data_IF_200355973465
#
_entry.id   IF_200355973465
#
_cell.length_a   1.000
_cell.length_b   1.000
_cell.length_c   1.000
_cell.angle_alpha   90.00
_cell.angle_beta   90.00
_cell.angle_gamma   90.00
#
_symmetry.space_group_name_H-M   'P 1'
#
loop_
_entity.id
_entity.type
_entity.pdbx_description
1 polymer ?
#
# COMPACT_ATOMS: atom_id res chain seq x y z
N UNK A 1 -14.64 -36.56 -18.73
CA UNK A 1 -13.23 -37.06 -18.43
C UNK A 1 -12.54 -35.98 -17.84
N UNK A 2 -12.67 -35.79 -16.23
CA UNK A 2 -12.00 -34.94 -15.40
C UNK A 2 -10.59 -34.66 -15.01
N UNK A 3 -10.09 -33.67 -15.58
CA UNK A 3 -8.54 -33.37 -15.88
C UNK A 3 -8.55 -33.10 -14.03
N UNK A 4 -7.30 -34.00 -13.72
CA UNK A 4 -6.88 -33.51 -12.11
C UNK A 4 -6.06 -32.64 -12.78
N UNK A 5 -6.27 -31.34 -12.29
CA UNK A 5 -4.78 -30.09 -11.90
C UNK A 5 -4.16 -30.53 -10.76
N UNK A 6 -2.97 -31.44 -11.05
CA UNK A 6 -1.95 -31.45 -10.25
C UNK A 6 -1.57 -30.16 -9.81
N UNK A 7 -1.92 -30.05 -8.32
CA UNK A 7 -1.01 -29.46 -7.09
C UNK A 7 0.02 -30.08 -6.99
N UNK A 8 1.23 -29.20 -7.34
CA UNK A 8 2.80 -29.65 -7.32
C UNK A 8 2.92 -29.33 -5.75
N UNK A 9 2.66 -29.93 -5.09
CA UNK A 9 3.21 -30.16 -3.51
C UNK A 9 4.73 -31.29 -3.81
N UNK A 10 5.67 -30.32 -3.45
CA UNK A 10 6.88 -31.12 -3.59
C UNK A 10 6.88 -32.25 -2.54
N UNK A 11 6.92 -33.59 -2.94
CA UNK A 11 6.79 -34.45 -2.00
C UNK A 11 8.30 -35.32 -2.40
N UNK A 12 9.38 -34.65 -2.06
CA UNK A 12 10.64 -35.32 -2.61
C UNK A 12 11.56 -35.12 -1.20
N UNK A 13 12.64 -35.96 -0.58
CA UNK A 13 13.44 -35.65 0.08
C UNK A 13 14.13 -35.15 -0.67
N UNK A 14 14.75 -33.91 0.10
CA UNK A 14 16.13 -33.05 -0.64
C UNK A 14 17.09 -34.03 -0.16
N UNK A 15 18.07 -34.81 -1.22
CA UNK A 15 19.56 -35.61 -0.85
C UNK A 15 20.61 -35.20 -0.86
N UNK A 16 20.87 -33.38 -1.40
CA UNK A 16 21.74 -33.00 -1.62
C UNK A 16 21.29 -31.59 -2.41
N UNK A 17 21.98 -30.52 -1.39
CA UNK A 17 22.08 -29.32 -2.63
C UNK A 17 23.61 -28.34 -2.85
N UNK A 18 23.27 -27.97 -4.42
CA UNK A 18 24.27 -27.65 -4.93
C UNK A 18 24.02 -25.98 -4.93
N UNK A 19 25.15 -25.52 -4.25
CA UNK A 19 25.54 -23.76 -4.74
C UNK A 19 26.37 -23.08 -5.76
N UNK A 20 25.51 -22.30 -6.41
CA UNK A 20 26.33 -21.85 -7.64
C UNK A 20 27.97 -20.91 -7.20
N UNK A 21 28.92 -21.19 -7.42
CA UNK A 21 30.17 -19.94 -7.00
C UNK A 21 30.34 -19.78 -8.41
N UNK A 22 31.38 -18.82 -8.17
CA UNK A 22 31.71 -18.16 -9.52
C UNK A 22 32.39 -18.89 -11.04
N UNK A 23 32.75 -20.30 -10.19
CA UNK A 23 33.72 -21.17 -11.00
C UNK A 23 32.63 -22.60 -11.71
N UNK A 24 31.04 -22.58 -11.13
CA UNK A 24 30.74 -23.62 -11.09
C UNK A 24 29.67 -24.04 -10.43
N UNK A 25 29.14 -24.96 -9.65
CA UNK A 25 28.27 -25.33 -8.50
C UNK A 25 29.08 -26.98 -7.51
N UNK A 26 28.88 -26.11 -6.35
CA UNK A 26 30.09 -26.92 -5.24
C UNK A 26 28.88 -27.53 -4.41
N UNK A 27 28.94 -28.39 -4.16
CA UNK A 27 28.12 -29.70 -2.96
C UNK A 27 28.33 -29.06 -1.32
N UNK A 28 26.81 -28.47 -1.03
CA UNK A 28 26.45 -28.22 0.18
C UNK A 28 26.68 -28.82 1.55
N UNK A 29 28.02 -29.05 1.96
CA UNK A 29 27.31 -30.36 3.20
C UNK A 29 26.88 -30.12 4.10
N UNK A 30 26.74 -28.91 4.67
CA UNK A 30 25.61 -28.22 5.53
C UNK A 30 24.69 -27.78 5.10
N UNK A 31 24.02 -28.42 4.29
CA UNK A 31 23.09 -27.66 3.08
C UNK A 31 21.37 -27.77 4.35
N UNK A 32 21.30 -28.55 5.34
CA UNK A 32 20.12 -29.32 6.37
C UNK A 32 20.04 -27.93 7.13
N UNK A 33 21.14 -27.24 7.94
CA UNK A 33 21.42 -26.47 8.65
C UNK A 33 21.30 -25.48 8.26
N UNK A 34 21.99 -24.55 6.74
CA UNK A 34 21.52 -23.68 5.98
C UNK A 34 20.24 -23.28 5.48
N UNK A 35 19.07 -24.37 5.64
CA UNK A 35 17.97 -24.39 4.74
C UNK A 35 17.43 -23.97 5.88
N UNK A 36 17.64 -24.69 7.40
CA UNK A 36 16.65 -24.54 8.81
C UNK A 36 17.08 -23.18 8.89
N UNK A 37 18.11 -22.58 9.06
CA UNK A 37 18.68 -21.26 8.85
C UNK A 37 17.85 -20.32 7.76
N UNK A 38 17.97 -20.35 6.89
CA UNK A 38 17.13 -19.71 5.71
C UNK A 38 15.19 -19.94 6.03
N UNK A 39 14.90 -20.89 6.66
CA UNK A 39 13.76 -21.06 6.83
C UNK A 39 13.14 -20.50 8.39
N UNK A 40 13.97 -20.09 9.06
CA UNK A 40 14.29 -19.14 10.51
C UNK A 40 13.89 -18.06 10.09
N UNK A 41 14.89 -17.13 9.25
CA UNK A 41 15.13 -15.90 8.62
C UNK A 41 13.64 -15.33 7.77
N UNK A 42 13.13 -16.69 6.75
CA UNK A 42 11.87 -16.14 5.63
C UNK A 42 11.25 -16.56 6.85
N UNK A 43 10.73 -16.78 7.92
CA UNK A 43 9.52 -17.15 8.92
C UNK A 43 9.30 -15.73 9.51
N UNK A 44 10.65 -14.98 10.52
CA UNK A 44 10.84 -14.21 10.70
C UNK A 44 10.51 -12.11 9.97
N UNK A 45 10.85 -12.58 8.76
CA UNK A 45 10.82 -11.40 7.83
C UNK A 45 8.98 -11.56 7.84
N UNK A 46 8.89 -12.88 7.06
CA UNK A 46 7.06 -12.77 6.92
C UNK A 46 5.95 -12.22 8.35
N UNK A 47 6.29 -13.04 9.14
CA UNK A 47 6.17 -12.19 10.79
C UNK A 47 5.91 -10.93 11.01
N UNK A 48 7.48 -9.97 10.36
CA UNK A 48 7.75 -8.67 10.58
C UNK A 48 6.72 -7.99 9.36
N UNK A 49 6.27 -8.49 8.26
CA UNK A 49 5.52 -7.88 7.52
C UNK A 49 4.18 -7.88 8.06
N UNK A 50 3.88 -8.81 8.47
CA UNK A 50 2.45 -9.30 8.71
C UNK A 50 2.11 -8.21 10.34
N UNK A 51 3.23 -8.13 11.22
CA UNK A 51 3.14 -6.93 11.68
C UNK A 51 2.93 -5.56 11.55
N UNK A 52 3.65 -5.02 10.49
CA UNK A 52 4.04 -3.96 9.74
C UNK A 52 2.28 -3.48 9.46
N UNK A 53 1.67 -4.60 9.09
CA UNK A 53 0.07 -4.64 8.37
C UNK A 53 -0.71 -4.55 9.18
N UNK A 54 -0.59 -4.92 10.49
CA UNK A 54 -1.46 -5.02 11.79
C UNK A 54 -1.38 -3.27 12.22
N UNK A 55 -0.32 -3.05 11.95
CA UNK A 55 0.33 -1.73 12.79
C UNK A 55 -0.26 -0.63 11.80
N UNK A 56 -0.36 -0.50 10.53
CA UNK A 56 -0.83 0.36 9.40
C UNK A 56 -2.38 -0.02 9.95
N UNK A 57 -3.05 -0.66 10.23
CA UNK A 57 -4.53 -1.30 10.47
C UNK A 57 -5.02 0.00 11.64
N UNK A 58 -3.86 -0.13 12.42
CA UNK A 58 -4.36 1.35 13.69
C UNK A 58 -5.28 -0.14 14.59
N UNK A 59 -5.79 0.86 15.52
CA UNK A 59 -6.90 0.22 17.05
C UNK A 59 -8.01 0.59 16.43
N UNK A 60 -8.38 0.93 14.87
CA UNK A 60 -9.99 1.20 14.94
C UNK A 60 -10.86 -0.38 14.96
N UNK A 61 -11.53 0.14 16.29
CA UNK A 61 -12.91 -0.67 16.42
C UNK A 61 -13.36 -1.66 14.75
N UNK A 62 -13.85 -2.34 14.58
CA UNK A 62 -14.46 -2.77 13.55
C UNK A 62 -15.59 -1.27 13.10
N UNK A 63 -15.64 -1.20 11.65
CA UNK A 63 -16.81 -0.36 11.30
C UNK A 63 -18.10 -1.32 11.77
N UNK A 64 -19.25 -0.65 11.96
CA UNK A 64 -20.22 -1.49 12.27
C UNK A 64 -21.08 -2.22 11.12
N UNK A 65 -20.61 -1.42 9.93
CA UNK A 65 -20.60 -2.00 8.89
C UNK A 65 -19.82 -2.75 7.97
N UNK A 66 -18.90 -2.84 8.24
CA UNK A 66 -17.44 -3.15 7.55
C UNK A 66 -17.19 -4.74 8.47
N UNK A 67 -17.67 -6.13 7.94
CA UNK A 67 -18.10 -7.34 8.45
C UNK A 67 -16.17 -8.02 8.25
N UNK A 68 -15.70 -7.38 7.55
CA UNK A 68 -14.72 -8.14 6.33
C UNK A 68 -13.62 -7.65 5.96
N UNK A 69 -13.19 -6.79 6.66
CA UNK A 69 -11.64 -6.35 6.49
C UNK A 69 -10.46 -7.38 7.17
N UNK A 70 -9.73 -7.87 6.40
CA UNK A 70 -9.27 -9.07 7.19
C UNK A 70 -8.35 -9.22 7.76
N UNK A 71 -7.49 -7.62 7.72
CA UNK A 71 -6.28 -7.14 9.00
C UNK A 71 -6.79 -7.23 10.32
N UNK A 72 -8.33 -6.59 10.38
CA UNK A 72 -8.88 -6.85 11.79
C UNK A 72 -8.83 -8.19 12.03
N UNK A 73 -9.09 -9.09 11.73
CA UNK A 73 -9.33 -10.62 11.91
C UNK A 73 -7.88 -10.75 12.60
N UNK A 74 -7.08 -10.93 11.85
CA UNK A 74 -5.44 -11.11 11.75
C UNK A 74 -4.88 -10.74 12.81
N UNK A 75 -5.22 -9.29 13.10
CA UNK A 75 -4.71 -8.61 14.36
C UNK A 75 -5.21 -9.43 15.82
N UNK A 76 -6.47 -9.62 15.25
CA UNK A 76 -6.67 -10.44 16.99
C UNK A 76 -6.14 -11.79 17.16
N UNK A 77 -6.19 -13.11 15.94
CA UNK A 77 -5.36 -13.54 15.97
C UNK A 77 -4.13 -13.91 16.01
N UNK A 78 -3.37 -12.85 15.96
CA UNK A 78 -1.78 -12.23 16.00
C UNK A 78 -2.04 -12.26 18.09
N UNK A 79 -2.45 -10.84 18.44
CA UNK A 79 -2.42 -10.95 19.48
C UNK A 79 -3.54 -11.94 20.52
N UNK A 80 -4.29 -12.21 20.67
CA UNK A 80 -4.68 -13.18 21.22
C UNK A 80 -3.98 -14.57 21.40
N UNK A 81 -4.07 -14.99 19.64
CA UNK A 81 -3.46 -16.55 20.18
C UNK A 81 -2.15 -17.11 19.11
N UNK A 82 -1.40 -15.98 18.50
CA UNK A 82 -0.39 -16.26 18.55
C UNK A 82 1.26 -15.19 18.73
N UNK A 83 0.72 -14.14 19.40
CA UNK A 83 1.78 -13.40 19.77
C UNK A 83 2.29 -14.45 21.06
N UNK A 84 2.17 -14.52 21.94
CA UNK A 84 2.96 -15.29 22.89
C UNK A 84 2.73 -16.71 22.42
N UNK A 85 3.32 -17.76 23.16
CA UNK A 85 3.79 -19.12 23.44
C UNK A 85 2.78 -19.88 22.91
N UNK A 86 2.03 -21.18 22.00
CA UNK A 86 0.47 -21.01 21.97
C UNK A 86 0.54 -23.01 21.76
N UNK A 87 -0.65 -23.82 21.78
CA UNK A 87 -0.54 -25.02 21.43
C UNK A 87 -1.64 -24.92 20.19
N UNK A 88 -0.68 -26.29 19.16
CA UNK A 88 -1.02 -26.71 17.91
C UNK A 88 -1.30 -27.71 17.80
N UNK A 89 -2.24 -28.71 17.44
CA UNK A 89 -2.32 -30.43 17.79
C UNK A 89 -1.58 -30.69 18.73
N UNK A 90 -1.84 -30.46 19.91
CA UNK A 90 -1.10 -30.87 21.52
C UNK A 90 0.85 -30.78 21.45
N UNK A 91 0.74 -29.49 20.22
CA UNK A 91 2.83 -29.32 20.84
C UNK A 91 2.66 -27.69 20.95
N UNK A 92 3.70 -27.63 21.96
CA UNK A 92 3.99 -26.08 22.24
C UNK A 92 4.88 -25.73 20.87
N UNK A 93 4.12 -24.35 20.73
CA UNK A 93 4.91 -23.84 19.65
C UNK A 93 5.10 -22.34 20.02
N UNK A 94 6.68 -21.94 19.73
CA UNK A 94 6.49 -20.73 20.11
C UNK A 94 5.71 -18.98 19.24
N UNK A 95 5.54 -18.21 19.62
CA UNK A 95 4.89 -16.92 19.68
C UNK A 95 5.99 -16.47 18.48
N UNK A 96 4.43 -15.37 17.82
CA UNK A 96 5.53 -14.54 16.88
C UNK A 96 6.64 -13.40 17.74
N UNK A 97 6.12 -13.32 19.02
CA UNK A 97 7.26 -12.49 20.18
C UNK A 97 8.49 -13.11 20.07
N UNK A 98 8.79 -14.69 20.22
CA UNK A 98 9.90 -14.65 19.85
C UNK A 98 10.85 -14.93 18.87
N UNK A 99 10.05 -14.61 17.31
CA UNK A 99 10.58 -15.02 16.10
C UNK A 99 10.69 -13.48 15.78
N UNK A 100 10.24 -12.14 16.32
CA UNK A 100 10.42 -11.02 15.67
C UNK A 100 10.59 -9.90 16.80
N UNK A 101 10.57 -10.13 17.87
CA UNK A 101 10.43 -9.49 18.94
C UNK A 101 12.50 -8.95 19.41
N UNK A 102 12.98 -10.04 18.79
CA UNK A 102 14.72 -9.68 19.29
C UNK A 102 15.19 -8.79 17.85
N UNK A 103 14.42 -8.42 16.61
CA UNK A 103 14.66 -7.90 15.85
C UNK A 103 14.18 -6.17 16.19
N UNK A 104 12.65 -6.08 16.92
CA UNK A 104 12.29 -5.29 16.82
C UNK A 104 13.04 -3.97 18.07
N UNK A 105 12.79 -5.21 19.29
CA UNK A 105 13.10 -4.54 20.87
C UNK A 105 14.41 -5.64 21.41
N UNK A 106 15.63 -5.71 20.94
CA UNK A 106 16.40 -6.03 21.45
C UNK A 106 16.87 -5.91 22.48
N UNK A 107 16.60 -5.16 23.61
CA UNK A 107 16.67 -4.72 24.83
C UNK A 107 15.46 -5.19 25.32
N UNK A 108 14.54 -5.38 24.70
CA UNK A 108 13.44 -6.25 25.54
C UNK A 108 12.78 -7.12 24.54
N UNK A 109 13.46 -8.33 24.56
CA UNK A 109 13.08 -9.30 23.60
C UNK A 109 11.35 -9.73 23.93
N UNK A 110 10.98 -9.84 25.44
CA UNK A 110 10.01 -10.56 25.50
C UNK A 110 8.76 -8.94 25.72
N UNK A 111 8.65 -8.02 24.62
CA UNK A 111 7.78 -7.27 24.73
C UNK A 111 6.57 -7.42 24.25
N UNK A 112 5.72 -6.01 24.82
CA UNK A 112 4.16 -6.63 24.79
C UNK A 112 3.96 -6.47 23.40
N UNK A 113 3.16 -7.15 22.82
CA UNK A 113 2.22 -6.68 21.10
C UNK A 113 2.32 -5.02 20.66
N UNK A 114 1.98 -4.44 21.24
CA UNK A 114 1.54 -3.04 21.27
C UNK A 114 3.09 -2.47 21.44
N UNK A 115 4.13 -2.48 22.21
CA UNK A 115 5.25 -2.12 22.18
C UNK A 115 5.84 -2.28 20.58
N UNK A 116 6.09 -3.39 20.22
CA UNK A 116 6.28 -3.84 18.74
C UNK A 116 5.62 -3.30 17.59
N UNK A 117 4.18 -3.13 17.44
CA UNK A 117 3.70 -1.97 16.78
C UNK A 117 4.10 -0.72 16.61
N UNK A 118 4.06 -0.11 17.92
CA UNK A 118 4.87 1.20 18.06
C UNK A 118 6.25 1.45 17.49
N UNK A 119 7.14 0.32 17.99
CA UNK A 119 8.22 0.63 17.27
C UNK A 119 8.44 0.28 15.62
N UNK A 120 7.63 -0.46 14.99
CA UNK A 120 7.16 -0.45 13.58
C UNK A 120 6.86 0.99 13.01
N UNK A 121 6.04 1.41 13.90
CA UNK A 121 5.85 3.10 12.92
C UNK A 121 6.46 4.23 13.66
N UNK A 122 7.25 3.77 14.51
CA UNK A 122 8.61 4.84 14.75
C UNK A 122 8.87 5.52 13.39
N UNK A 123 9.00 6.87 13.73
CA UNK A 123 9.28 7.41 12.79
C UNK A 123 8.72 8.05 11.64
N UNK A 124 7.20 7.30 11.57
CA UNK A 124 6.00 7.77 10.45
C UNK A 124 5.55 8.87 11.42
N UNK A 125 5.18 9.74 10.43
CA UNK A 125 4.20 10.91 11.15
C UNK A 125 2.88 11.22 10.49
N UNK A 126 2.55 9.87 9.90
CA UNK A 126 1.21 9.79 9.14
C UNK A 126 0.35 9.47 10.11
N UNK A 127 -1.03 10.16 9.97
CA UNK A 127 -2.01 10.25 10.62
C UNK A 127 -2.49 8.58 10.35
N UNK A 128 -3.45 7.89 11.61
CA UNK A 128 -4.42 6.16 11.75
C UNK A 128 -5.22 6.71 10.33
N UNK A 129 -5.77 7.59 9.97
CA UNK A 129 -6.48 7.57 8.94
C UNK A 129 -5.77 7.24 7.65
N UNK A 130 -4.96 7.93 7.26
CA UNK A 130 -4.15 7.97 6.09
C UNK A 130 -3.11 6.54 6.11
N UNK A 131 -2.85 6.01 6.93
CA UNK A 131 -2.21 4.50 7.19
C UNK A 131 -2.91 3.68 6.65
N UNK A 132 -4.23 3.73 7.38
CA UNK A 132 -5.75 3.00 7.12
C UNK A 132 -5.99 2.88 5.78
N UNK A 133 -6.12 4.08 4.94
CA UNK A 133 -6.58 4.19 4.07
C UNK A 133 -5.35 3.06 3.06
N UNK A 134 -3.86 4.01 3.17
CA UNK A 134 -2.94 3.11 2.31
C UNK A 134 -2.94 1.85 2.25
N UNK A 135 -2.99 1.30 3.36
CA UNK A 135 -3.28 -0.29 3.55
C UNK A 135 -3.87 -0.88 2.65
N UNK A 136 -5.41 -0.21 2.87
CA UNK A 136 -7.09 -0.68 2.40
C UNK A 136 -6.36 -0.74 0.95
N UNK A 137 -6.14 0.48 0.20
CA UNK A 137 -5.98 0.47 -1.28
C UNK A 137 -4.82 -0.51 -1.60
N UNK A 138 -3.11 -1.03 -0.67
CA UNK A 138 -2.39 -1.69 -1.05
C UNK A 138 -3.17 -3.05 -1.12
N UNK A 139 -3.90 -3.82 -0.65
CA UNK A 139 -4.72 -5.21 -0.05
C UNK A 139 -5.38 -4.93 -1.30
N UNK A 140 -6.25 -4.28 -1.50
CA UNK A 140 -7.42 -4.39 -2.62
C UNK A 140 -6.56 -4.44 -3.56
N UNK A 141 -5.45 -4.19 -4.34
CA UNK A 141 -4.44 -4.07 -5.47
C UNK A 141 -3.86 -5.64 -5.55
N UNK A 142 -3.34 -5.55 -4.61
CA UNK A 142 -2.77 -7.14 -4.34
C UNK A 142 -3.94 -8.64 -4.21
N UNK A 143 -4.89 -7.77 -4.63
CA UNK A 143 -6.25 -8.98 -4.42
C UNK A 143 -6.02 -9.83 -5.62
N UNK A 144 -5.94 -10.84 -5.50
CA UNK A 144 -5.74 -12.42 -5.99
C UNK A 144 -4.26 -12.39 -6.11
N UNK A 145 -4.32 -14.39 -6.58
CA UNK A 145 -2.64 -14.68 -6.33
C UNK A 145 -1.52 -14.44 -7.34
N UNK A 146 -2.04 -13.82 -8.84
CA UNK A 146 -1.12 -12.91 -9.59
C UNK A 146 -0.97 -11.73 -9.20
N UNK A 147 -1.91 -10.69 -9.07
CA UNK A 147 -1.87 -9.53 -8.29
C UNK A 147 -0.94 -9.20 -7.33
N UNK A 148 -0.78 -10.28 -6.32
CA UNK A 148 0.45 -10.60 -5.07
C UNK A 148 1.52 -10.62 -5.65
N UNK A 149 1.96 -11.25 -6.58
CA UNK A 149 2.99 -11.34 -7.17
C UNK A 149 3.45 -10.27 -7.92
N UNK A 150 2.77 -9.45 -8.39
CA UNK A 150 3.16 -8.32 -9.19
C UNK A 150 3.42 -7.38 -8.17
N UNK A 151 2.05 -7.19 -7.43
CA UNK A 151 2.37 -5.96 -6.01
C UNK A 151 3.47 -6.11 -5.25
N UNK A 152 3.48 -7.57 -5.06
CA UNK A 152 5.03 -7.53 -4.32
C UNK A 152 6.18 -6.92 -4.86
N UNK A 153 6.27 -6.76 -6.45
CA UNK A 153 7.32 -6.46 -7.20
C UNK A 153 7.01 -5.05 -7.18
N UNK A 154 6.23 -4.62 -7.54
CA UNK A 154 5.72 -2.82 -7.67
C UNK A 154 6.15 -2.26 -6.32
N UNK A 155 5.42 -2.21 -5.17
CA UNK A 155 5.40 -1.78 -3.74
C UNK A 155 6.35 -1.84 -3.15
N UNK A 156 7.17 -2.94 -3.09
CA UNK A 156 8.30 -3.11 -1.99
C UNK A 156 9.02 -2.16 -2.26
N UNK A 157 9.86 -2.33 -3.17
CA UNK A 157 10.84 -1.29 -3.81
C UNK A 157 10.46 -0.10 -3.51
N UNK A 158 9.19 0.75 -3.26
CA UNK A 158 8.65 2.17 -2.99
C UNK A 158 8.68 2.17 -1.66
N UNK A 159 8.53 0.64 -0.11
CA UNK A 159 8.79 1.24 0.81
C UNK A 159 10.20 0.68 1.27
N UNK A 160 11.11 0.08 0.40
CA UNK A 160 12.59 0.07 0.95
C UNK A 160 13.90 0.75 0.37
N UNK A 161 13.65 1.48 -0.96
CA UNK A 161 14.38 2.10 -1.69
C UNK A 161 14.35 3.31 -1.73
N UNK A 162 15.07 4.62 -0.89
CA UNK A 162 14.91 5.69 -0.98
C UNK A 162 14.52 6.58 -2.39
N UNK A 163 15.44 6.14 -3.61
CA UNK A 163 15.48 6.79 -4.99
C UNK A 163 14.23 5.90 -5.80
N UNK A 164 13.54 5.08 -5.19
CA UNK A 164 12.51 4.21 -6.13
C UNK A 164 11.87 5.41 -7.00
N UNK A 165 12.25 5.28 -7.86
CA UNK A 165 10.88 5.96 -8.79
C UNK A 165 9.27 5.59 -9.36
N UNK A 166 9.36 4.50 -8.70
CA UNK A 166 7.51 4.15 -9.41
C UNK A 166 7.81 3.11 -10.34
N UNK A 167 7.27 2.21 -10.99
CA UNK A 167 6.43 1.82 -11.93
C UNK A 167 4.93 0.79 -11.78
N UNK A 168 4.33 0.50 -12.61
CA UNK A 168 2.99 0.37 -12.61
C UNK A 168 2.22 0.99 -11.66
N UNK A 169 1.16 0.41 -10.89
CA UNK A 169 0.17 0.91 -10.26
C UNK A 169 0.57 1.92 -9.12
N UNK A 170 1.98 1.81 -8.67
CA UNK A 170 2.76 2.79 -7.61
C UNK A 170 2.33 4.14 -8.13
N UNK A 171 2.91 4.41 -9.82
CA UNK A 171 3.21 5.46 -10.13
C UNK A 171 1.71 6.08 -10.82
N UNK A 172 0.94 5.02 -11.11
CA UNK A 172 -0.64 5.32 -11.24
C UNK A 172 -1.42 5.69 -10.48
N UNK A 173 -1.02 4.97 -9.26
CA UNK A 173 -2.20 5.69 -7.84
C UNK A 173 -1.47 7.39 -7.58
N UNK A 174 -0.05 7.32 -7.53
CA UNK A 174 0.68 8.70 -6.99
C UNK A 174 0.30 9.69 -8.27
N UNK A 175 -0.13 9.25 -9.68
CA UNK A 175 -0.60 10.33 -10.70
C UNK A 175 -2.23 10.61 -10.49
N UNK A 176 -2.60 9.67 -9.63
CA UNK A 176 -4.25 9.87 -9.60
C UNK A 176 -4.17 10.68 -8.21
N UNK A 177 -3.71 10.29 -7.33
CA UNK A 177 -3.61 10.89 -5.38
C UNK A 177 -3.40 12.68 -6.24
N UNK A 178 -2.10 12.57 -7.32
CA UNK A 178 -1.55 13.84 -7.41
C UNK A 178 -2.57 14.87 -8.25
N UNK A 179 -3.34 14.16 -9.04
CA UNK A 179 -4.80 14.95 -9.50
C UNK A 179 -5.62 15.12 -8.41
N UNK A 180 -5.88 14.07 -7.71
CA UNK A 180 -6.58 14.60 -7.06
C UNK A 180 -6.76 15.74 -6.07
N UNK A 181 -5.44 15.44 -5.42
CA UNK A 181 -4.61 16.90 -4.95
C UNK A 181 -5.04 18.24 -5.23
N UNK A 182 -4.48 17.96 -6.92
CA UNK A 182 -4.43 19.31 -7.87
C UNK A 182 -5.88 19.76 -7.80
N UNK A 183 -6.70 18.84 -7.97
CA UNK A 183 -8.18 19.31 -8.65
C UNK A 183 -9.10 19.58 -6.92
N UNK A 184 -8.48 19.37 -5.91
CA UNK A 184 -9.02 20.02 -4.34
C UNK A 184 -8.19 21.04 -4.44
N UNK A 185 -7.32 21.93 -4.90
CA UNK A 185 -6.44 22.74 -4.14
C UNK A 185 -6.92 23.82 -5.88
N UNK A 186 -7.41 23.30 -7.01
CA UNK A 186 -8.26 24.27 -7.70
C UNK A 186 -9.49 24.90 -7.69
N UNK A 187 -10.51 23.30 -6.84
CA UNK A 187 -11.79 23.46 -5.79
C UNK A 187 -11.65 24.80 -5.28
N UNK A 188 -10.89 25.20 -4.06
CA UNK A 188 -10.03 25.91 -3.34
C UNK A 188 -10.07 26.97 -3.82
N UNK A 189 -9.17 27.10 -5.13
CA UNK A 189 -8.81 28.35 -6.14
C UNK A 189 -10.14 29.69 -6.34
N UNK A 190 -10.88 28.58 -6.88
CA UNK A 190 -12.37 28.70 -7.32
C UNK A 190 -13.13 29.40 -6.21
N UNK A 191 -13.05 29.23 -5.18
CA UNK A 191 -13.65 29.90 -4.12
C UNK A 191 -13.05 31.05 -3.29
N UNK A 192 -11.80 31.61 -3.69
CA UNK A 192 -11.41 32.41 -3.07
C UNK A 192 -11.59 33.69 -3.44
N UNK A 193 -12.27 34.61 -2.67
CA UNK A 193 -12.65 35.88 -3.59
C UNK A 193 -11.84 37.26 -3.70
N UNK A 194 -10.69 36.85 -3.40
CA UNK A 194 -9.19 37.66 -3.15
C UNK A 194 -8.40 37.48 -4.45
N UNK A 195 -9.01 36.63 -5.48
CA UNK A 195 -8.32 35.76 -6.78
C UNK A 195 -8.46 37.01 -7.43
N UNK A 196 -7.36 37.61 -8.46
CA UNK A 196 -7.76 38.13 -9.27
C UNK A 196 -7.69 37.40 -10.81
N UNK A 197 -8.83 37.29 -11.62
CA UNK A 197 -9.38 36.23 -12.48
C UNK A 197 -8.65 35.83 -13.18
N UNK A 198 -7.68 36.55 -13.51
CA UNK A 198 -6.27 36.60 -14.90
C UNK A 198 -4.98 35.22 -13.94
N UNK A 199 -5.25 35.27 -12.70
CA UNK A 199 -4.66 34.09 -12.04
C UNK A 199 -4.47 32.73 -11.94
N UNK A 200 -6.02 32.60 -12.47
CA UNK A 200 -6.44 31.68 -12.25
C UNK A 200 -6.48 30.50 -13.86
N UNK A 201 -5.59 30.98 -14.59
CA UNK A 201 -5.46 30.20 -15.50
C UNK A 201 -3.82 29.76 -15.75
N UNK A 202 -2.97 30.62 -14.84
CA UNK A 202 -1.74 30.64 -14.66
C UNK A 202 -1.62 29.28 -13.64
N UNK A 203 -2.51 28.83 -13.01
CA UNK A 203 -2.66 27.75 -11.99
C UNK A 203 -3.64 26.37 -12.05
N UNK A 204 -4.18 26.44 -13.47
CA UNK A 204 -5.03 25.63 -13.82
C UNK A 204 -3.94 25.05 -14.89
N UNK A 205 -3.36 23.95 -14.41
CA UNK A 205 -2.87 22.76 -15.30
C UNK A 205 -3.98 22.11 -16.44
N UNK A 206 -4.35 22.36 -17.08
CA UNK A 206 -5.16 21.38 -18.40
C UNK A 206 -5.40 19.88 -17.68
N UNK A 207 -4.32 19.15 -17.51
CA UNK A 207 -4.04 18.57 -17.54
C UNK A 207 -4.79 17.21 -16.89
N UNK A 208 -4.99 18.00 -16.01
CA UNK A 208 -5.70 17.67 -14.31
C UNK A 208 -7.33 17.66 -14.28
N UNK A 209 -7.35 18.69 -14.85
CA UNK A 209 -9.18 19.04 -15.16
C UNK A 209 -9.85 18.44 -16.31
N UNK A 210 -9.12 18.17 -17.59
CA UNK A 210 -9.57 17.71 -18.59
C UNK A 210 -9.05 16.26 -18.92
N UNK A 211 -8.48 15.57 -18.34
CA UNK A 211 -8.32 14.36 -18.48
C UNK A 211 -7.37 14.26 -20.28
N UNK A 212 -6.76 15.44 -19.94
CA UNK A 212 -5.98 15.54 -21.66
C UNK A 212 -4.63 14.32 -21.37
N UNK A 213 -5.02 12.81 -22.03
CA UNK A 213 -4.37 11.84 -22.08
C UNK A 213 -2.97 12.35 -23.01
N UNK A 214 -2.78 13.21 -23.72
CA UNK A 214 -2.22 13.68 -24.59
C UNK A 214 -0.78 14.84 -24.69
N UNK A 215 -0.14 14.91 -24.44
CA UNK A 215 1.31 16.02 -24.25
C UNK A 215 0.87 17.25 -25.39
N UNK A 216 0.04 17.70 -25.63
CA UNK A 216 -0.79 18.57 -26.12
C UNK A 216 -0.95 19.80 -25.58
N UNK A 217 0.03 21.19 -25.58
CA UNK A 217 -0.12 22.33 -24.64
C UNK A 217 -1.11 23.24 -25.84
N UNK A 218 -2.39 23.41 -24.92
CA UNK A 218 -2.91 24.12 -26.25
C UNK A 218 -3.39 25.74 -26.12
N UNK A 219 -3.03 26.80 -27.05
CA UNK A 219 -2.98 28.29 -26.96
C UNK A 219 -4.37 28.95 -27.64
N UNK A 220 -4.83 29.98 -27.04
CA UNK A 220 -5.72 31.07 -27.61
C UNK A 220 -6.75 30.37 -27.78
N UNK A 221 -7.91 30.60 -28.31
CA UNK A 221 -9.03 30.35 -28.43
C UNK A 221 -9.41 28.49 -28.11
N UNK A 222 -8.11 27.59 -29.08
CA UNK A 222 -8.68 26.62 -28.53
C UNK A 222 -8.14 25.71 -27.19
N UNK A 223 -7.77 26.39 -26.10
CA UNK A 223 -7.43 26.43 -24.79
C UNK A 223 -9.11 27.36 -24.23
N UNK A 224 -9.17 28.14 -24.60
CA UNK A 224 -10.53 29.12 -24.07
C UNK A 224 -11.73 28.04 -24.27
N UNK A 225 -12.01 27.45 -25.75
CA UNK A 225 -13.11 26.02 -26.10
C UNK A 225 -12.52 24.92 -24.77
N UNK A 226 -11.58 24.84 -24.17
CA UNK A 226 -11.30 23.68 -23.82
C UNK A 226 -12.09 23.69 -22.06
N UNK A 227 -11.46 25.07 -21.29
CA UNK A 227 -11.76 25.60 -20.41
C UNK A 227 -13.73 25.78 -20.73
N UNK A 228 -13.95 25.64 -21.32
CA UNK A 228 -16.02 26.20 -21.49
C UNK A 228 -16.06 24.81 -21.51
N UNK A 229 -15.67 23.78 -22.26
CA UNK A 229 -15.80 22.32 -22.06
C UNK A 229 -15.83 21.65 -20.03
N UNK A 230 -14.74 22.11 -20.16
CA UNK A 230 -14.83 21.93 -18.64
C UNK A 230 -15.37 22.66 -17.73
N UNK A 231 -15.86 23.72 -17.56
CA UNK A 231 -16.66 24.31 -16.97
C UNK A 231 -18.04 23.37 -17.12
N UNK A 232 -18.87 23.35 -18.57
CA UNK A 232 -19.95 22.49 -18.99
C UNK A 232 -19.92 21.25 -18.00
N UNK A 233 -18.81 20.31 -18.48
CA UNK A 233 -18.81 18.98 -17.53
C UNK A 233 -19.10 19.18 -15.77
N UNK A 234 -18.25 20.14 -15.57
CA UNK A 234 -18.41 20.54 -13.32
C UNK A 234 -19.57 20.60 -13.59
N UNK A 235 -20.45 21.92 -14.22
CA UNK A 235 -21.65 22.14 -14.12
C UNK A 235 -22.80 20.51 -13.77
N UNK A 236 -22.22 19.79 -14.84
CA UNK A 236 -23.08 18.73 -15.75
C UNK A 236 -22.64 17.60 -14.20
N UNK A 237 -21.98 17.50 -13.54
CA UNK A 237 -21.52 16.72 -11.91
C UNK A 237 -21.79 17.58 -11.02
N UNK A 238 -22.86 18.99 -10.97
CA UNK A 238 -22.98 19.50 -10.40
C UNK A 238 -21.91 19.88 -9.13
N UNK A 239 -20.76 20.38 -9.71
CA UNK A 239 -19.55 20.80 -8.70
C UNK A 239 -19.60 22.07 -8.92
N UNK A 240 -20.53 22.85 -9.62
CA UNK A 240 -20.59 24.64 -9.44
C UNK A 240 -22.08 24.83 -8.85
N UNK A 241 -22.33 25.25 -7.59
CA UNK A 241 -23.05 25.99 -6.67
C UNK A 241 -23.86 26.58 -7.43
N UNK A 242 -25.44 26.26 -7.34
CA UNK A 242 -26.16 27.30 -8.39
C UNK A 242 -26.28 28.40 -7.32
N UNK A 243 -25.79 29.59 -8.62
CA UNK A 243 -25.85 30.97 -8.71
C UNK A 243 -24.67 31.51 -9.13
N UNK A 244 -23.69 31.19 -9.53
CA UNK A 244 -22.11 31.92 -10.10
C UNK A 244 -22.61 32.28 -11.19
N UNK A 245 -22.25 34.11 -11.25
CA UNK A 245 -22.48 34.59 -12.42
C UNK A 245 -23.89 35.18 -12.66
N UNK A 246 -24.51 35.44 -12.02
CA UNK A 246 -25.78 36.23 -11.93
C UNK A 246 -24.87 37.34 -11.80
N UNK A 247 -24.74 38.58 -12.37
CA UNK A 247 -24.55 39.91 -12.14
C UNK A 247 -25.60 40.18 -11.35
N UNK A 248 -25.54 40.95 -9.91
CA UNK A 248 -26.57 41.45 -9.24
C UNK A 248 -26.31 42.79 -10.02
N UNK A 249 -27.66 42.84 -10.65
CA UNK A 249 -27.53 44.27 -11.27
C UNK A 249 -27.51 45.39 -10.13
N UNK A 250 -27.10 46.61 -10.30
CA UNK A 250 -26.97 47.47 -9.69
C UNK A 250 -27.58 48.44 -10.63
#
# INVERSE_FOLDING_TARGET
MNSKTVNRIYQGRVVKVELKNNTGREECKDWESLLLNHHKIFQAAVNYYLLCFVALAGNKKRPSDNKTCPVYRLREQIEKEKWGNFSYKGVQRNGMQKSVGKYLLPDNPSSEFKDCLDKVLKGNNADKESLHKALTALLTHCSGSNSIQQGGREFAPAFFWKDYSGRGAYKEGNQANEKQIKFEEFKRSLWDDNLPPNTLADRIDPKYVLNLTNKKSYKGNELENKLKEAIQWMKKQNLIPKGYGQKTKK
#
